data_IF_365606138886
#
_entry.id   IF_365606138886
#
_cell.length_a   1.000
_cell.length_b   1.000
_cell.length_c   1.000
_cell.angle_alpha   90.00
_cell.angle_beta   90.00
_cell.angle_gamma   90.00
#
_symmetry.space_group_name_H-M   'P 1'
#
loop_
_entity.id
_entity.type
_entity.pdbx_description
1 polymer ?
#
# COMPACT_ATOMS: atom_id res chain seq x y z
N UNK A 1 -18.53 1.46 -27.69
CA UNK A 1 -18.26 2.24 -27.07
C UNK A 1 -16.41 1.71 -26.27
N UNK A 2 -15.62 2.47 -26.15
CA UNK A 2 -14.69 2.56 -25.34
C UNK A 2 -15.11 2.49 -23.80
N UNK A 3 -14.80 1.63 -23.06
CA UNK A 3 -15.11 1.36 -22.00
C UNK A 3 -14.53 2.47 -20.96
N UNK A 4 -15.37 3.48 -20.73
CA UNK A 4 -14.17 4.60 -19.76
C UNK A 4 -14.28 4.41 -18.38
N UNK A 5 -13.47 3.75 -17.11
CA UNK A 5 -12.92 3.88 -15.96
C UNK A 5 -12.88 4.73 -15.06
N UNK A 6 -13.33 5.25 -14.01
CA UNK A 6 -13.02 6.01 -13.11
C UNK A 6 -12.10 5.22 -11.80
N UNK A 7 -10.77 5.80 -11.46
CA UNK A 7 -10.34 5.25 -11.01
C UNK A 7 -9.71 6.80 -9.71
N UNK A 8 -10.59 6.82 -8.63
CA UNK A 8 -10.14 7.59 -7.35
C UNK A 8 -9.23 6.91 -6.26
N UNK A 9 -8.59 8.57 -5.92
CA UNK A 9 -7.41 8.02 -5.15
C UNK A 9 -7.48 9.39 -4.23
N UNK A 10 -6.66 9.27 -3.16
CA UNK A 10 -5.55 10.92 -2.57
C UNK A 10 -4.08 10.36 -2.47
N UNK A 11 -3.74 11.75 -2.81
CA UNK A 11 -2.36 11.70 -2.48
C UNK A 11 -1.67 10.67 -3.33
N UNK A 12 -0.59 11.57 -4.64
CA UNK A 12 0.33 10.60 -5.30
C UNK A 12 1.23 9.84 -4.72
N UNK A 13 1.86 10.29 -3.40
CA UNK A 13 2.74 9.65 -2.42
C UNK A 13 2.00 8.52 -1.58
N UNK A 14 1.11 8.34 -1.69
CA UNK A 14 0.54 6.85 -0.72
C UNK A 14 0.55 5.61 -1.74
N UNK A 15 0.21 4.58 -0.79
CA UNK A 15 -0.08 3.26 -1.13
C UNK A 15 -1.92 3.24 -1.84
N UNK A 16 -2.51 4.81 -1.60
CA UNK A 16 -3.55 3.99 -2.39
C UNK A 16 -3.41 4.73 -3.94
N UNK A 17 -2.61 6.02 -4.10
CA UNK A 17 -1.93 5.89 -5.49
C UNK A 17 -1.10 4.97 -6.21
N UNK A 18 -0.44 4.08 -5.20
CA UNK A 18 -0.05 2.94 -6.02
C UNK A 18 -0.37 1.40 -6.18
N UNK A 19 -1.57 1.38 -5.16
CA UNK A 19 -2.45 0.59 -5.77
C UNK A 19 -3.86 0.78 -6.91
N UNK A 20 -3.83 2.40 -7.17
CA UNK A 20 -4.65 2.83 -8.32
C UNK A 20 -4.28 2.45 -9.81
N UNK A 21 -2.71 2.74 -9.59
CA UNK A 21 -1.76 2.30 -10.47
C UNK A 21 -1.53 1.36 -11.32
N UNK A 22 -1.94 0.49 -9.93
CA UNK A 22 -1.35 -1.45 -10.08
C UNK A 22 -2.75 -1.81 -10.67
N UNK A 23 -3.94 -1.36 -11.00
CA UNK A 23 -5.21 -1.44 -10.91
C UNK A 23 -5.27 -1.07 -12.38
N UNK A 24 -4.70 0.09 -12.71
CA UNK A 24 -4.76 0.80 -14.07
C UNK A 24 -4.00 0.01 -15.16
N UNK A 25 -2.76 -0.45 -14.72
CA UNK A 25 -1.40 -0.89 -15.61
C UNK A 25 -2.74 -3.03 -15.58
N UNK A 26 -3.01 -3.14 -14.47
CA UNK A 26 -3.43 -4.48 -14.87
C UNK A 26 -4.97 -4.68 -15.97
N UNK A 27 -6.03 -2.98 -16.00
CA UNK A 27 -6.88 -2.62 -16.47
C UNK A 27 -6.75 -3.26 -18.34
N UNK A 28 -5.32 -2.02 -18.35
CA UNK A 28 -4.75 -2.28 -19.68
C UNK A 28 -4.07 -3.38 -20.46
N UNK A 29 -3.38 -4.47 -19.59
CA UNK A 29 -3.26 -5.80 -19.93
C UNK A 29 -4.39 -6.50 -20.09
N UNK A 30 -5.79 -6.75 -19.54
CA UNK A 30 -6.69 -7.41 -19.88
C UNK A 30 -7.60 -6.63 -21.14
N UNK A 31 -7.86 -5.22 -21.15
CA UNK A 31 -8.56 -4.64 -22.45
C UNK A 31 -7.63 -3.24 -22.57
N UNK A 32 -7.23 -3.53 -23.86
CA UNK A 32 -6.14 -2.01 -24.42
C UNK A 32 -7.53 -0.95 -24.71
N UNK A 33 -8.06 -1.68 -24.89
CA UNK A 33 -9.99 0.01 -25.27
C UNK A 33 -10.21 0.75 -23.57
N UNK A 34 -9.93 0.29 -22.80
CA UNK A 34 -10.48 0.98 -22.17
C UNK A 34 -9.93 2.17 -21.51
N UNK A 35 -10.64 3.56 -21.72
CA UNK A 35 -10.27 4.56 -21.17
C UNK A 35 -10.15 4.44 -19.93
N UNK A 36 -8.89 4.73 -19.09
CA UNK A 36 -8.81 4.74 -17.47
C UNK A 36 -8.38 6.50 -16.95
N UNK A 37 -9.68 6.79 -16.37
CA UNK A 37 -9.46 7.97 -15.87
C UNK A 37 -8.83 7.78 -14.84
N UNK A 38 -7.32 7.99 -14.07
CA UNK A 38 -6.76 8.10 -12.46
C UNK A 38 -6.73 9.54 -11.89
N UNK A 39 -7.76 9.88 -10.95
CA UNK A 39 -7.88 11.30 -10.76
C UNK A 39 -7.37 11.37 -8.68
N UNK A 40 -6.86 12.18 -8.42
CA UNK A 40 -6.87 12.73 -7.28
C UNK A 40 -8.08 13.46 -6.70
N UNK A 41 -8.44 12.81 -6.28
CA UNK A 41 -9.81 13.80 -5.73
C UNK A 41 -9.99 14.95 -5.25
N UNK A 42 -8.69 14.71 -3.80
CA UNK A 42 -8.74 15.98 -3.78
C UNK A 42 -8.15 17.28 -3.87
N UNK A 43 -7.01 17.00 -4.63
CA UNK A 43 -6.43 18.27 -6.43
C UNK A 43 -7.93 18.23 -6.88
N UNK A 44 -8.21 17.73 -7.08
CA UNK A 44 -9.56 17.85 -8.24
C UNK A 44 -10.38 18.70 -7.73
N UNK A 45 -11.13 18.56 -6.20
CA UNK A 45 -12.48 19.03 -5.76
C UNK A 45 -11.87 20.63 -5.07
N UNK A 46 -10.76 20.38 -4.79
CA UNK A 46 -10.19 21.90 -3.69
C UNK A 46 -8.46 22.25 -4.39
N UNK A 47 -8.43 22.52 -5.56
CA UNK A 47 -6.97 22.74 -6.29
C UNK A 47 -6.32 23.69 -5.62
N UNK A 48 -6.74 24.57 -5.12
CA UNK A 48 -5.80 25.56 -4.37
C UNK A 48 -5.37 24.94 -3.06
N UNK A 49 -6.29 24.39 -1.95
CA UNK A 49 -6.18 24.03 -0.84
C UNK A 49 -5.44 22.66 -0.44
N UNK A 50 -5.71 21.76 -1.68
CA UNK A 50 -5.18 20.66 -1.67
C UNK A 50 -3.49 20.47 -1.23
N UNK A 51 -2.53 21.09 -1.73
CA UNK A 51 -1.42 21.17 -1.42
C UNK A 51 -1.23 21.51 0.01
N UNK A 52 -2.16 22.55 0.50
CA UNK A 52 -1.87 22.93 2.04
C UNK A 52 -2.57 21.74 3.24
N UNK A 53 -3.49 20.81 2.46
CA UNK A 53 -4.09 19.69 3.12
C UNK A 53 -2.75 18.54 3.31
N UNK A 54 -2.54 17.99 2.24
CA UNK A 54 -1.26 17.19 1.51
C UNK A 54 0.22 17.22 2.72
N UNK A 55 0.16 18.74 2.75
CA UNK A 55 1.39 19.40 3.89
C UNK A 55 0.79 19.17 4.98
N UNK A 56 0.02 19.88 5.50
CA UNK A 56 -0.83 19.49 6.94
C UNK A 56 -0.84 17.96 7.42
N UNK A 57 -1.72 17.14 6.52
CA UNK A 57 -1.09 15.54 6.72
C UNK A 57 -0.55 15.31 7.04
N UNK A 58 0.94 15.49 6.08
CA UNK A 58 2.01 14.98 5.99
C UNK A 58 2.75 15.37 7.52
N UNK A 59 2.72 16.70 7.87
CA UNK A 59 3.09 17.14 9.32
C UNK A 59 2.50 16.47 10.27
N UNK A 60 1.28 16.29 10.37
CA UNK A 60 0.47 15.45 11.43
C UNK A 60 0.61 13.88 11.58
N UNK A 61 1.20 13.64 10.52
CA UNK A 61 1.42 12.02 10.64
C UNK A 61 2.84 11.89 10.69
N UNK A 62 3.54 12.74 10.68
CA UNK A 62 4.97 13.08 10.93
C UNK A 62 5.28 13.68 12.42
N UNK A 63 4.74 14.64 12.71
CA UNK A 63 5.08 15.78 13.80
C UNK A 63 4.37 14.94 15.40
N UNK A 64 2.73 14.94 14.98
CA UNK A 64 2.11 14.27 15.37
C UNK A 64 1.14 12.92 15.60
N UNK A 65 1.61 11.97 15.52
CA UNK A 65 1.53 10.96 15.01
C UNK A 65 0.52 10.06 15.89
N UNK A 66 0.52 10.43 17.38
CA UNK A 66 -0.48 10.40 18.48
C UNK A 66 -1.69 10.67 18.27
N UNK A 67 -1.72 12.07 18.02
CA UNK A 67 -3.15 12.74 17.30
C UNK A 67 -3.96 12.20 16.04
N UNK A 68 -2.92 11.29 15.18
CA UNK A 68 -3.43 10.90 14.06
C UNK A 68 -4.35 9.27 14.74
N UNK A 69 -3.54 8.64 14.91
CA UNK A 69 -4.14 7.64 16.11
C UNK A 69 -5.21 7.13 16.80
N UNK A 70 -5.58 8.72 17.89
CA UNK A 70 -6.60 8.30 18.19
C UNK A 70 -8.10 9.41 17.57
N UNK A 71 -7.69 9.94 15.98
CA UNK A 71 -8.59 10.24 15.17
C UNK A 71 -9.06 9.06 14.57
N UNK A 72 -7.94 7.70 14.14
CA UNK A 72 -8.02 7.41 13.05
C UNK A 72 -8.76 5.57 14.03
N UNK A 73 -9.05 5.47 14.90
CA UNK A 73 -9.61 4.06 16.03
C UNK A 73 -10.84 4.66 16.52
N UNK A 74 -11.30 5.74 16.84
CA UNK A 74 -12.50 6.11 17.75
C UNK A 74 -13.69 5.92 16.98
N UNK A 75 -14.36 4.47 16.82
CA UNK A 75 -15.63 3.94 16.22
C UNK A 75 -17.08 5.43 16.72
N UNK A 76 -16.80 5.11 18.12
CA UNK A 76 -17.68 6.47 18.15
C UNK A 76 -17.50 7.72 18.27
N UNK A 77 -16.57 8.63 18.01
CA UNK A 77 -16.40 10.13 16.96
C UNK A 77 -16.69 9.89 15.99
N UNK A 78 -16.93 8.41 15.01
CA UNK A 78 -17.61 8.60 13.67
C UNK A 78 -18.96 8.44 13.73
N UNK A 79 -19.98 8.52 14.64
CA UNK A 79 -21.23 7.86 14.73
C UNK A 79 -21.47 9.87 15.24
N UNK A 80 -20.80 10.80 15.99
CA UNK A 80 -20.68 11.93 15.87
C UNK A 80 -20.62 12.79 14.76
N UNK A 81 -19.82 12.30 13.78
CA UNK A 81 -19.39 12.67 12.36
C UNK A 81 -20.17 12.19 11.51
N UNK A 82 -21.12 11.72 11.44
CA UNK A 82 -22.27 11.49 10.39
C UNK A 82 -22.93 12.76 9.92
N UNK A 83 -23.59 13.87 10.61
CA UNK A 83 -24.16 14.88 10.54
C UNK A 83 -23.34 16.19 9.50
N UNK A 84 -22.07 15.87 10.40
CA UNK A 84 -20.77 16.54 9.57
C UNK A 84 -20.33 16.04 8.48
N UNK A 85 -19.86 14.68 8.25
CA UNK A 85 -19.52 14.06 6.84
C UNK A 85 -20.83 14.49 6.00
N UNK A 86 -22.04 14.79 6.04
CA UNK A 86 -23.07 14.93 5.13
C UNK A 86 -22.78 16.44 4.72
N UNK A 87 -22.73 17.45 5.62
CA UNK A 87 -22.24 18.58 5.00
C UNK A 87 -20.75 18.98 4.61
N UNK A 88 -20.01 18.65 4.87
CA UNK A 88 -18.73 18.22 3.70
C UNK A 88 -18.92 17.62 2.65
N UNK A 89 -19.62 16.67 2.28
CA UNK A 89 -20.30 16.02 0.84
C UNK A 89 -20.89 17.41 0.42
N UNK A 90 -21.79 17.85 0.96
CA UNK A 90 -22.52 18.72 0.02
C UNK A 90 -21.82 19.55 -1.04
N UNK A 91 -20.55 20.29 -0.96
CA UNK A 91 -20.02 21.21 -1.75
C UNK A 91 -19.44 20.39 -3.07
N UNK A 92 -18.75 19.44 -2.10
CA UNK A 92 -17.79 18.15 -3.28
C UNK A 92 -18.89 17.42 -3.76
N UNK A 93 -19.74 16.94 -3.61
CA UNK A 93 -21.15 16.66 -4.43
C UNK A 93 -21.50 16.74 -5.72
N UNK A 94 -22.01 18.02 -6.11
CA UNK A 94 -21.82 18.87 -7.28
C UNK A 94 -20.96 18.51 -8.13
N UNK A 95 -19.29 18.99 -7.19
CA UNK A 95 -18.62 18.81 -8.69
C UNK A 95 -18.04 17.22 -9.15
N UNK A 96 -18.53 16.30 -7.89
CA UNK A 96 -18.12 14.69 -8.70
C UNK A 96 -19.67 14.21 -9.49
N UNK A 97 -20.77 15.04 -9.60
CA UNK A 97 -22.00 14.69 -10.35
C UNK A 97 -21.67 15.46 -11.49
N UNK A 98 -20.83 16.40 -11.72
CA UNK A 98 -21.02 16.81 -12.76
C UNK A 98 -19.72 16.31 -13.69
N UNK A 99 -18.82 15.76 -12.75
CA UNK A 99 -17.77 15.16 -13.66
C UNK A 99 -17.92 13.66 -14.19
N UNK A 100 -19.27 13.13 -13.13
CA UNK A 100 -19.38 11.95 -13.41
C UNK A 100 -20.52 11.87 -15.01
N UNK A 101 -21.49 13.22 -15.21
CA UNK A 101 -22.47 13.49 -15.91
C UNK A 101 -21.66 13.67 -17.43
N UNK A 102 -20.41 14.63 -17.04
CA UNK A 102 -19.73 15.20 -18.02
C UNK A 102 -18.91 14.02 -18.81
N UNK A 103 -18.24 13.18 -18.00
CA UNK A 103 -17.53 12.17 -18.79
C UNK A 103 -18.22 10.47 -18.95
N UNK A 104 -19.17 10.51 -18.09
CA UNK A 104 -19.79 9.50 -18.55
C UNK A 104 -19.36 8.02 -18.09
N UNK A 105 -18.48 8.02 -17.09
CA UNK A 105 -17.77 6.62 -16.52
C UNK A 105 -18.82 5.95 -16.68
N UNK A 106 -18.38 4.28 -16.99
CA UNK A 106 -18.96 2.97 -16.95
C UNK A 106 -19.15 2.13 -15.59
N UNK A 107 -18.13 2.92 -14.79
CA UNK A 107 -17.58 1.91 -13.33
C UNK A 107 -16.87 2.89 -12.46
N UNK A 108 -16.65 3.03 -11.57
CA UNK A 108 -15.85 3.92 -10.59
C UNK A 108 -15.22 2.56 -9.41
N UNK A 109 -13.94 2.83 -9.50
CA UNK A 109 -12.88 1.70 -8.67
C UNK A 109 -12.15 3.02 -7.50
N UNK A 110 -12.04 3.08 -6.31
CA UNK A 110 -11.63 3.94 -5.39
C UNK A 110 -11.15 3.07 -4.37
N UNK A 111 -9.26 3.50 -4.33
CA UNK A 111 -8.50 2.98 -3.56
C UNK A 111 -8.77 3.76 -2.15
N UNK A 112 -9.65 4.58 -1.97
CA UNK A 112 -9.53 5.17 -0.82
C UNK A 112 -10.80 5.14 0.15
N UNK A 113 -11.41 5.10 1.58
CA UNK A 113 -12.41 5.46 2.20
C UNK A 113 -13.25 6.90 1.76
N UNK A 114 -12.51 7.53 1.67
CA UNK A 114 -13.07 9.30 1.16
C UNK A 114 -14.10 9.57 0.05
N UNK A 115 -12.94 9.04 -1.23
CA UNK A 115 -13.96 9.11 -2.40
C UNK A 115 -15.01 8.04 -2.81
N UNK A 116 -14.33 6.68 -1.99
CA UNK A 116 -15.44 5.80 -1.95
C UNK A 116 -16.75 6.34 -1.44
N UNK A 117 -17.10 6.62 -0.21
CA UNK A 117 -17.82 7.16 0.75
C UNK A 117 -18.72 8.24 -0.11
N UNK A 118 -17.84 9.31 -0.82
CA UNK A 118 -18.68 10.41 -1.20
C UNK A 118 -19.67 10.21 -2.60
N UNK A 119 -18.75 8.86 -3.89
CA UNK A 119 -19.30 8.59 -4.83
C UNK A 119 -20.63 7.38 -4.28
N UNK A 120 -20.77 6.77 -3.24
CA UNK A 120 -21.74 5.69 -2.54
C UNK A 120 -22.52 6.85 -1.85
N UNK A 121 -22.51 8.05 -1.49
CA UNK A 121 -23.66 9.19 -1.11
C UNK A 121 -24.23 9.87 -2.39
N UNK A 122 -23.59 9.61 -3.52
CA UNK A 122 -24.24 10.13 -4.80
C UNK A 122 -24.72 9.16 -5.23
N UNK A 123 -24.52 7.66 -5.31
CA UNK A 123 -25.35 6.86 -5.55
C UNK A 123 -26.83 6.66 -4.94
N UNK A 124 -26.65 6.95 -3.72
CA UNK A 124 -28.29 6.71 -2.57
C UNK A 124 -28.84 7.91 -3.38
N UNK A 125 -28.51 8.74 -2.94
CA UNK A 125 -29.27 10.40 -3.26
C UNK A 125 -29.55 10.40 -5.04
N UNK A 126 -28.95 9.92 -6.05
CA UNK A 126 -29.39 9.95 -7.36
C UNK A 126 -30.10 8.55 -7.89
N UNK A 127 -29.82 8.02 -6.66
CA UNK A 127 -30.45 6.03 -7.22
C UNK A 127 -29.86 5.91 -8.07
N UNK A 128 -28.58 6.11 -8.20
CA UNK A 128 -27.55 5.75 -9.42
C UNK A 128 -27.22 4.42 -9.64
N UNK A 129 -27.34 3.39 -10.59
CA UNK A 129 -26.56 2.00 -11.01
C UNK A 129 -25.37 2.09 -11.22
N UNK A 130 -24.44 3.18 -11.42
CA UNK A 130 -23.20 2.90 -11.52
C UNK A 130 -22.13 2.50 -10.49
N UNK A 131 -21.77 1.17 -11.21
CA UNK A 131 -21.00 0.04 -10.68
C UNK A 131 -19.92 0.73 -10.04
N UNK A 132 -20.10 0.49 -8.26
CA UNK A 132 -18.84 1.46 -7.33
C UNK A 132 -18.10 0.19 -6.99
N UNK A 133 -16.56 0.27 -6.69
CA UNK A 133 -15.77 -0.93 -6.57
C UNK A 133 -14.86 -0.55 -5.17
N UNK A 134 -14.82 -0.41 -4.12
CA UNK A 134 -14.34 0.04 -2.79
C UNK A 134 -12.95 -1.13 -2.69
N UNK A 135 -11.84 -0.71 -3.12
CA UNK A 135 -10.49 -1.42 -2.79
C UNK A 135 -9.72 -0.94 -1.75
N UNK A 136 -9.87 -1.72 -0.62
CA UNK A 136 -9.50 -1.20 1.03
C UNK A 136 -8.02 -1.48 0.73
N UNK A 137 -7.16 -0.50 0.55
CA UNK A 137 -5.60 -0.70 0.64
C UNK A 137 -5.15 -1.03 2.32
N UNK A 138 -6.16 -1.43 3.14
CA UNK A 138 -5.34 -1.36 4.59
C UNK A 138 -5.81 -2.93 4.91
N UNK A 139 -4.94 -3.60 5.99
CA UNK A 139 -4.67 -5.06 6.11
C UNK A 139 -6.23 -4.77 7.59
N UNK A 140 -6.48 -3.59 7.80
CA UNK A 140 -7.29 -3.34 9.03
C UNK A 140 -8.30 -2.18 8.46
N UNK A 141 -9.51 -2.02 7.92
CA UNK A 141 -10.44 -1.18 7.06
C UNK A 141 -10.71 -0.22 8.60
N UNK A 142 -11.02 0.81 8.41
CA UNK A 142 -11.54 1.73 9.49
C UNK A 142 -13.27 1.69 9.13
N UNK A 143 -14.17 2.57 9.67
CA UNK A 143 -15.61 2.26 9.68
C UNK A 143 -15.95 3.66 8.72
N UNK A 144 -14.80 4.20 7.66
CA UNK A 144 -15.21 5.43 6.80
C UNK A 144 -15.71 4.99 5.71
N UNK A 145 -15.06 3.18 5.41
CA UNK A 145 -15.27 2.40 4.27
C UNK A 145 -16.30 2.18 4.23
N UNK A 146 -17.45 1.79 5.27
CA UNK A 146 -18.31 1.30 5.04
C UNK A 146 -19.93 1.78 4.41
N UNK A 147 -20.43 1.01 3.09
CA UNK A 147 -21.26 2.01 2.90
C UNK A 147 -22.58 0.99 1.80
N UNK A 148 -23.70 0.89 2.33
CA UNK A 148 -24.71 -0.26 1.21
C UNK A 148 -24.48 -0.33 0.19
N UNK A 149 -24.31 0.98 -0.81
CA UNK A 149 -24.20 1.56 -1.89
C UNK A 149 -22.65 1.10 -2.47
N UNK A 150 -21.93 0.72 -1.83
CA UNK A 150 -20.74 0.00 -2.91
C UNK A 150 -20.81 -1.28 -3.26
N UNK A 151 -20.84 -1.48 -4.38
CA UNK A 151 -21.14 -2.84 -5.05
C UNK A 151 -20.10 -4.03 -4.49
N UNK A 152 -19.09 -3.92 -5.02
CA UNK A 152 -17.96 -4.91 -4.19
C UNK A 152 -16.76 -4.20 -3.42
N UNK A 153 -16.75 -5.11 -2.26
CA UNK A 153 -15.60 -4.80 -1.65
C UNK A 153 -14.60 -5.14 -2.08
N UNK A 154 -13.41 -5.16 -2.41
CA UNK A 154 -12.07 -5.77 -2.15
C UNK A 154 -10.96 -5.73 -1.58
N UNK A 155 -10.67 -6.92 -0.17
CA UNK A 155 -10.49 -6.46 0.73
C UNK A 155 -8.75 -7.70 0.63
N UNK A 156 -8.14 -7.57 1.78
CA UNK A 156 -6.50 -8.43 1.71
C UNK A 156 -6.66 -9.74 1.89
N UNK A 157 -7.52 -10.27 3.10
CA UNK A 157 -7.60 -11.42 3.64
C UNK A 157 -8.82 -11.49 3.77
N UNK A 158 -9.71 -13.03 4.43
CA UNK A 158 -10.50 -13.47 4.49
C UNK A 158 -11.58 -13.09 5.91
N UNK A 159 -10.14 -12.74 6.67
CA UNK A 159 -10.58 -12.52 8.47
C UNK A 159 -11.15 -11.03 8.60
N UNK A 160 -10.92 -9.74 7.40
CA UNK A 160 -11.38 -8.87 7.20
C UNK A 160 -13.20 -8.80 6.92
N UNK A 161 -13.88 -9.54 6.77
CA UNK A 161 -14.99 -10.10 6.04
C UNK A 161 -15.73 -9.76 7.29
N UNK A 162 -15.62 -10.29 8.52
CA UNK A 162 -16.62 -10.39 9.61
C UNK A 162 -16.40 -8.85 9.99
N UNK A 163 -15.72 -7.58 9.46
CA UNK A 163 -15.83 -6.50 10.04
C UNK A 163 -17.11 -5.97 8.76
N UNK A 164 -16.81 -5.96 7.97
CA UNK A 164 -17.83 -5.72 7.14
C UNK A 164 -19.04 -6.25 7.24
N UNK A 165 -19.31 -7.39 7.21
CA UNK A 165 -20.57 -8.58 7.76
C UNK A 165 -21.18 -7.64 8.98
N UNK A 166 -20.30 -7.22 10.25
CA UNK A 166 -20.64 -6.22 11.48
C UNK A 166 -21.25 -5.07 11.23
N UNK A 167 -20.67 -4.34 9.87
CA UNK A 167 -21.20 -3.01 9.03
C UNK A 167 -22.53 -3.30 8.42
N UNK A 168 -23.20 -4.35 8.59
CA UNK A 168 -24.35 -4.83 7.73
C UNK A 168 -24.13 -4.63 6.21
N UNK A 169 -22.27 -4.88 5.95
CA UNK A 169 -22.18 -5.18 4.45
C UNK A 169 -22.87 -6.26 4.08
N UNK A 170 -23.29 -7.02 2.67
CA UNK A 170 -23.67 -8.37 2.10
C UNK A 170 -22.66 -8.54 2.32
N UNK A 171 -22.02 -10.14 2.39
CA UNK A 171 -21.07 -10.97 2.38
C UNK A 171 -20.50 -11.23 0.41
N UNK A 172 -21.39 -11.89 0.10
CA UNK A 172 -21.41 -11.42 -1.95
C UNK A 172 -20.69 -10.05 -2.22
N UNK A 173 -21.00 -9.26 -1.47
CA UNK A 173 -20.15 -7.91 -1.98
C UNK A 173 -18.70 -8.38 -1.33
N UNK A 174 -18.43 -8.88 -0.70
CA UNK A 174 -16.62 -8.69 -0.13
C UNK A 174 -16.09 -9.98 -0.93
N UNK A 175 -15.27 -9.34 -1.54
CA UNK A 175 -14.23 -10.42 -2.60
C UNK A 175 -13.31 -10.22 -1.73
N UNK A 176 -12.23 -11.39 -1.28
CA UNK A 176 -10.88 -11.69 -1.00
C UNK A 176 -10.12 -11.67 -2.21
N UNK A 177 -9.14 -10.51 -2.84
CA UNK A 177 -8.58 -10.56 -3.99
C UNK A 177 -7.38 -10.36 -3.64
N UNK A 178 -7.05 -9.74 -2.35
CA UNK A 178 -5.54 -9.59 -2.02
C UNK A 178 -5.70 -7.54 -2.11
N UNK A 179 -4.53 -7.20 -1.82
CA UNK A 179 -4.18 -5.95 -1.99
C UNK A 179 -3.52 -5.65 -3.66
N UNK A 180 -4.14 -4.48 -4.62
CA UNK A 180 -3.28 -4.65 -5.56
C UNK A 180 -1.99 -4.05 -5.81
N UNK A 181 -1.33 -4.94 -6.25
CA UNK A 181 0.15 -4.33 -6.40
C UNK A 181 0.65 -4.32 -7.84
N UNK A 182 1.89 -3.78 -8.38
CA UNK A 182 1.77 -3.68 -9.81
C UNK A 182 2.19 -4.88 -10.64
N UNK A 183 1.38 -5.51 -11.64
CA UNK A 183 1.34 -6.72 -11.94
C UNK A 183 2.90 -7.36 -12.20
N UNK A 184 4.28 -6.31 -12.27
CA UNK A 184 5.49 -7.04 -12.29
C UNK A 184 5.83 -7.53 -11.17
N UNK A 185 5.33 -7.56 -10.26
CA UNK A 185 5.58 -8.18 -9.16
C UNK A 185 5.49 -10.19 -9.15
N UNK A 186 4.16 -10.01 -9.92
CA UNK A 186 4.26 -11.55 -10.57
C UNK A 186 5.25 -12.50 -11.46
N UNK A 187 6.30 -11.22 -12.13
CA UNK A 187 7.47 -11.73 -12.75
C UNK A 187 8.61 -12.89 -12.09
N UNK A 188 8.90 -13.38 -12.27
CA UNK A 188 10.28 -14.18 -11.60
C UNK A 188 11.15 -13.47 -12.80
N UNK A 189 12.43 -13.46 -11.64
CA UNK A 189 13.34 -12.37 -12.51
C UNK A 189 14.83 -13.34 -11.95
N UNK A 190 15.36 -13.50 -13.10
CA UNK A 190 16.79 -14.05 -12.42
C UNK A 190 17.98 -13.37 -11.86
N UNK A 191 18.40 -14.24 -11.40
CA UNK A 191 19.00 -13.56 -10.33
C UNK A 191 20.71 -13.17 -10.36
N UNK A 192 20.90 -13.99 -11.18
CA UNK A 192 22.00 -13.90 -11.87
C UNK A 192 21.96 -12.78 -12.70
N UNK A 193 21.18 -12.47 -13.64
CA UNK A 193 20.62 -10.89 -14.49
C UNK A 193 20.98 -9.67 -13.43
N UNK A 194 20.28 -9.65 -12.63
CA UNK A 194 20.18 -8.51 -11.66
C UNK A 194 21.33 -8.60 -10.32
N UNK A 195 22.29 -9.22 -10.41
CA UNK A 195 23.14 -9.16 -9.97
C UNK A 195 24.22 -8.21 -10.52
N UNK A 196 24.58 -8.39 -12.07
CA UNK A 196 25.29 -7.83 -13.18
C UNK A 196 24.18 -6.20 -13.17
N UNK A 197 23.38 -6.16 -12.89
CA UNK A 197 22.93 -4.82 -13.36
C UNK A 197 22.13 -4.23 -12.33
N UNK A 198 22.79 -5.07 -10.83
CA UNK A 198 22.99 -4.08 -9.46
C UNK A 198 24.15 -3.75 -9.18
N UNK A 199 25.42 -4.43 -9.58
CA UNK A 199 26.75 -4.90 -9.15
C UNK A 199 26.68 -4.93 -7.75
N UNK A 200 25.88 -6.42 -7.56
CA UNK A 200 26.34 -7.19 -6.56
C UNK A 200 26.31 -8.63 -6.56
N UNK A 201 26.97 -9.32 -5.37
CA UNK A 201 27.11 -10.78 -5.61
C UNK A 201 25.83 -11.11 -5.47
N UNK A 202 25.40 -12.40 -6.57
CA UNK A 202 24.35 -13.59 -6.39
C UNK A 202 24.24 -14.71 -5.43
N UNK A 203 25.74 -14.13 -4.73
CA UNK A 203 25.47 -15.26 -3.65
C UNK A 203 25.75 -15.30 -2.30
N UNK A 204 25.75 -13.73 -2.09
CA UNK A 204 25.24 -13.34 -0.93
C UNK A 204 24.43 -13.18 -0.18
N UNK A 205 23.64 -13.11 0.42
CA UNK A 205 22.47 -12.81 1.39
C UNK A 205 22.46 -11.49 0.87
N UNK A 206 20.95 -11.04 0.95
CA UNK A 206 20.35 -9.47 -0.03
C UNK A 206 19.38 -9.16 1.33
N UNK A 207 19.61 -7.69 1.92
CA UNK A 207 18.99 -7.14 2.89
C UNK A 207 18.09 -5.94 2.15
N UNK A 208 17.01 -5.78 1.81
CA UNK A 208 16.52 -4.42 1.44
C UNK A 208 16.06 -3.53 2.75
N UNK A 209 16.39 -2.33 2.42
CA UNK A 209 16.17 -1.24 3.45
C UNK A 209 15.37 0.05 2.96
N UNK A 210 13.70 -0.14 3.75
CA UNK A 210 13.32 0.98 2.71
C UNK A 210 12.20 1.57 3.52
N UNK A 211 11.90 2.56 3.62
CA UNK A 211 10.88 3.40 4.31
C UNK A 211 9.29 4.15 3.92
N UNK A 212 8.98 3.33 2.94
CA UNK A 212 7.90 3.60 1.26
C UNK A 212 8.40 4.57 1.27
N UNK A 213 7.28 5.70 -0.08
CA UNK A 213 7.71 6.37 -1.07
C UNK A 213 8.29 7.58 -0.34
N UNK A 214 7.81 7.72 0.84
CA UNK A 214 8.63 9.10 1.57
C UNK A 214 10.16 8.91 2.16
N UNK A 215 10.53 7.67 2.07
CA UNK A 215 11.98 7.46 2.86
C UNK A 215 12.10 7.83 4.50
N UNK A 216 10.50 7.47 5.27
CA UNK A 216 10.26 7.54 6.38
C UNK A 216 11.10 6.20 7.31
N UNK A 217 11.71 7.00 8.43
CA UNK A 217 12.10 6.01 9.80
C UNK A 217 13.46 5.98 9.55
N UNK A 218 14.13 5.94 10.55
CA UNK A 218 15.94 6.14 10.68
C UNK A 218 16.48 5.09 10.15
N UNK A 219 16.51 5.27 8.50
CA UNK A 219 17.00 4.46 7.40
C UNK A 219 18.17 4.38 7.40
N UNK A 220 19.13 5.60 7.97
CA UNK A 220 20.27 5.70 7.96
C UNK A 220 21.12 4.66 9.05
N UNK A 221 20.54 5.09 10.17
CA UNK A 221 20.77 3.94 11.20
C UNK A 221 20.46 2.85 11.22
N UNK A 222 19.80 2.20 10.63
CA UNK A 222 19.50 0.88 10.15
C UNK A 222 20.95 0.35 9.49
N UNK A 223 21.30 1.28 8.27
CA UNK A 223 22.51 0.59 7.71
C UNK A 223 23.25 0.90 8.15
N UNK A 224 23.59 1.86 9.47
CA UNK A 224 24.65 1.67 9.91
C UNK A 224 24.85 0.90 11.13
N UNK A 225 23.76 -0.17 11.96
CA UNK A 225 24.03 -0.89 12.82
C UNK A 225 24.08 -2.09 12.24
N UNK A 226 23.52 -2.35 10.55
CA UNK A 226 23.68 -3.45 10.23
C UNK A 226 25.12 -3.66 9.08
N UNK A 227 26.05 -2.46 9.05
CA UNK A 227 27.45 -2.20 8.80
C UNK A 227 28.49 -2.56 9.53
N UNK A 228 28.12 -2.51 10.72
CA UNK A 228 28.87 -3.46 12.01
C UNK A 228 28.64 -4.70 12.31
N UNK A 229 28.24 -5.28 11.35
CA UNK A 229 27.66 -7.14 11.71
C UNK A 229 28.71 -7.86 11.08
N UNK A 230 29.48 -9.16 11.68
CA UNK A 230 30.39 -9.65 11.29
C UNK A 230 29.86 -10.52 10.34
N UNK A 231 28.51 -10.59 9.72
CA UNK A 231 28.35 -11.66 9.19
C UNK A 231 28.64 -10.98 7.96
N UNK A 232 28.79 -11.87 7.00
CA UNK A 232 28.39 -11.62 5.34
C UNK A 232 27.78 -11.59 4.50
N UNK A 233 26.82 -9.86 4.26
CA UNK A 233 25.46 -10.02 3.31
C UNK A 233 25.71 -8.48 2.98
N UNK A 234 25.00 -8.06 2.14
CA UNK A 234 25.30 -7.21 1.35
C UNK A 234 23.84 -6.29 1.18
N UNK A 235 23.21 -4.96 1.19
CA UNK A 235 22.79 -4.00 1.48
C UNK A 235 21.94 -3.05 0.14
N UNK A 236 21.02 -3.21 0.16
CA UNK A 236 19.82 -2.16 -0.88
C UNK A 236 19.21 -1.28 -0.25
N UNK A 237 19.26 -0.05 -0.36
CA UNK A 237 18.72 1.07 0.21
C UNK A 237 18.16 1.79 -0.24
N UNK A 238 16.55 2.28 -0.30
CA UNK A 238 15.71 2.85 -1.14
C UNK A 238 15.66 4.03 -0.05
N UNK A 239 16.12 5.12 -0.31
CA UNK A 239 15.80 6.86 0.18
C UNK A 239 14.42 7.60 0.01
N UNK A 240 13.85 6.77 -1.26
CA UNK A 240 12.51 7.47 -1.67
C UNK A 240 12.36 8.88 -2.05
N UNK A 241 11.59 9.77 -1.69
CA UNK A 241 11.82 11.23 -1.77
C UNK A 241 12.55 11.74 -1.05
N UNK A 242 13.14 11.57 -0.05
CA UNK A 242 14.15 11.56 1.00
C UNK A 242 15.64 12.47 0.70
N UNK A 243 15.37 12.99 0.17
CA UNK A 243 16.82 13.71 -0.79
C UNK A 243 18.00 13.60 0.51
N UNK A 244 18.23 14.18 1.45
CA UNK A 244 18.75 14.46 2.39
C UNK A 244 19.17 13.75 2.81
N UNK A 245 18.64 12.18 3.05
CA UNK A 245 19.13 10.94 3.52
C UNK A 245 19.98 10.06 2.54
N UNK A 246 19.48 10.50 1.33
CA UNK A 246 20.57 9.81 -0.02
C UNK A 246 21.73 10.42 -0.37
N UNK A 247 21.85 11.81 -0.08
CA UNK A 247 22.86 12.73 -0.12
C UNK A 247 23.90 12.19 1.17
N UNK A 248 23.34 12.07 2.27
CA UNK A 248 23.96 11.61 3.35
C UNK A 248 24.69 10.36 3.49
N UNK A 249 23.93 9.12 2.74
CA UNK A 249 24.72 7.79 2.78
C UNK A 249 25.30 7.58 1.02
N UNK A 250 25.48 8.38 0.43
CA UNK A 250 26.03 8.58 -0.63
C UNK A 250 27.27 8.97 0.09
N UNK A 251 27.41 9.85 0.46
CA UNK A 251 29.08 10.15 1.48
C UNK A 251 29.46 9.33 2.50
N UNK A 252 28.87 8.31 2.75
CA UNK A 252 29.40 7.82 3.69
C UNK A 252 29.56 6.38 3.60
N UNK A 253 31.23 6.32 3.80
CA UNK A 253 31.71 4.75 3.39
C UNK A 253 31.29 3.66 4.87
N UNK A 254 30.86 2.39 3.72
CA UNK A 254 30.58 1.29 4.85
C UNK A 254 31.60 -0.08 4.35
N UNK A 255 31.32 -0.67 5.07
CA UNK A 255 32.30 -1.74 5.36
C UNK A 255 31.78 -2.71 4.17
N UNK A 256 30.42 -3.17 3.93
CA UNK A 256 29.95 -4.20 3.52
C UNK A 256 28.96 -3.57 1.97
N UNK A 257 29.12 -4.27 0.92
CA UNK A 257 28.77 -3.41 -0.27
C UNK A 257 27.20 -3.09 0.09
N UNK A 258 27.02 -1.55 -0.48
CA UNK A 258 25.71 -1.33 -0.11
C UNK A 258 25.49 -0.07 -1.35
N UNK A 259 24.33 -0.33 -2.04
CA UNK A 259 23.71 0.14 -2.87
C UNK A 259 22.85 1.15 -2.40
N UNK A 260 22.45 2.39 -3.12
CA UNK A 260 22.09 3.62 -2.38
C UNK A 260 20.82 4.16 -3.50
N UNK A 261 19.45 4.12 -3.41
CA UNK A 261 18.52 4.56 -4.21
C UNK A 261 17.63 5.63 -3.53
N UNK A 262 18.01 6.88 -4.46
CA UNK A 262 16.08 7.54 -4.20
C UNK A 262 15.50 7.27 -4.47
N UNK A 263 14.17 8.14 -5.06
CA UNK A 263 12.75 7.61 -5.34
C UNK A 263 12.59 6.83 -6.48
N UNK A 264 12.36 5.20 -6.57
CA UNK A 264 12.79 4.29 -7.98
C UNK A 264 11.38 3.43 -8.05
N UNK A 265 11.07 3.25 -9.48
CA UNK A 265 9.98 2.12 -9.75
C UNK A 265 10.96 0.73 -9.56
N UNK A 266 11.88 0.46 -9.87
CA UNK A 266 12.51 -0.85 -9.83
C UNK A 266 12.37 -1.43 -8.63
N UNK A 267 11.35 -1.31 -7.50
CA UNK A 267 10.91 -1.77 -6.76
C UNK A 267 10.88 -3.47 -6.78
N UNK A 268 10.09 -4.04 -7.58
CA UNK A 268 10.23 -5.39 -8.26
C UNK A 268 11.31 -6.41 -8.15
N UNK A 269 12.76 -5.46 -8.91
CA UNK A 269 13.75 -5.65 -9.60
C UNK A 269 14.33 -5.97 -7.94
N UNK A 270 14.38 -4.79 -6.58
CA UNK A 270 15.42 -4.68 -5.35
C UNK A 270 14.19 -6.33 -4.84
N UNK A 271 13.59 -6.20 -4.70
CA UNK A 271 12.65 -7.07 -3.74
C UNK A 271 12.75 -8.65 -4.26
N UNK A 272 12.71 -9.03 -6.04
CA UNK A 272 13.46 -10.19 -6.31
C UNK A 272 15.05 -10.72 -6.21
N UNK A 273 15.44 -9.64 -6.00
CA UNK A 273 17.13 -9.88 -5.60
C UNK A 273 17.49 -10.17 -3.98
N UNK A 274 16.27 -9.53 -3.23
CA UNK A 274 16.24 -9.44 -1.86
C UNK A 274 16.26 -11.27 -1.09
N UNK A 275 16.37 -10.86 0.29
CA UNK A 275 15.94 -12.19 1.16
C UNK A 275 15.50 -11.75 2.26
N UNK A 276 15.62 -10.72 2.54
CA UNK A 276 14.97 -10.03 3.92
C UNK A 276 15.01 -8.29 3.46
N UNK A 277 13.65 -7.56 4.41
CA UNK A 277 13.37 -6.64 4.01
C UNK A 277 12.96 -6.28 5.08
N UNK A 278 13.31 -4.33 5.41
CA UNK A 278 13.30 -4.29 6.88
C UNK A 278 12.42 -2.71 6.25
N UNK A 279 11.46 -2.77 6.73
CA UNK A 279 10.43 -1.83 6.64
C UNK A 279 9.24 -1.13 7.36
N UNK A 280 8.87 -0.31 7.11
CA UNK A 280 7.06 -0.42 8.02
C UNK A 280 6.39 -1.14 7.11
N UNK A 281 4.97 -1.61 8.35
CA UNK A 281 3.83 -2.14 7.82
C UNK A 281 2.53 -1.28 6.96
N UNK A 282 3.02 -0.63 5.63
CA UNK A 282 2.24 -0.26 5.08
C UNK A 282 1.85 -1.25 4.16
N UNK A 283 0.08 -1.13 4.26
CA UNK A 283 -0.26 -2.40 3.26
C UNK A 283 0.57 -3.00 2.00
N UNK A 284 0.43 -1.81 1.18
CA UNK A 284 1.39 -2.53 -0.26
C UNK A 284 2.52 -2.90 -0.26
N UNK A 285 3.59 -2.16 0.96
CA UNK A 285 4.75 -2.50 0.78
C UNK A 285 4.94 -4.09 1.10
N UNK A 286 4.07 -4.41 2.49
CA UNK A 286 3.57 -5.75 2.72
C UNK A 286 3.23 -7.00 1.39
N UNK A 287 2.13 -6.35 0.87
CA UNK A 287 1.85 -7.55 -0.16
C UNK A 287 2.83 -7.99 -1.24
N UNK A 288 3.72 -6.80 -1.78
CA UNK A 288 4.70 -6.42 -2.25
C UNK A 288 5.77 -7.31 -2.38
N UNK A 289 5.85 -7.39 -0.23
CA UNK A 289 6.98 -8.34 0.20
C UNK A 289 6.51 -9.90 -0.03
N UNK A 290 5.02 -9.82 0.16
CA UNK A 290 4.77 -11.26 0.82
C UNK A 290 5.12 -12.00 -0.85
N UNK A 291 4.63 -11.18 -1.77
CA UNK A 291 4.42 -11.82 -3.27
C UNK A 291 5.99 -11.87 -3.38
N UNK A 292 6.76 -11.42 -2.97
CA UNK A 292 8.36 -11.71 -3.58
C UNK A 292 8.92 -12.56 -2.66
N UNK A 293 7.71 -13.63 -1.64
CA UNK A 293 8.42 -14.12 -0.38
C UNK A 293 9.73 -13.57 0.63
N UNK A 294 9.53 -12.22 0.96
CA UNK A 294 10.82 -11.74 1.92
C UNK A 294 10.34 -12.31 3.37
N UNK A 295 11.08 -12.46 4.08
CA UNK A 295 11.68 -12.36 5.87
C UNK A 295 11.95 -10.78 5.86
N UNK A 296 9.99 -10.42 6.72
CA UNK A 296 9.57 -8.98 6.76
C UNK A 296 10.61 -8.35 8.03
N UNK A 297 10.92 -7.97 8.23
CA UNK A 297 11.13 -6.83 9.66
C UNK A 297 10.50 -5.42 9.58
N UNK A 298 9.72 -5.40 10.81
CA UNK A 298 9.09 -4.17 10.81
C UNK A 298 9.57 -3.28 11.92
N UNK A 299 9.99 -2.38 11.33
CA UNK A 299 10.78 -1.31 12.43
C UNK A 299 9.35 0.41 12.42
N UNK A 300 9.31 0.97 13.83
CA UNK A 300 8.65 2.00 13.89
C UNK A 300 7.11 2.36 12.63
N UNK A 301 6.02 1.34 12.91
CA UNK A 301 5.17 1.32 12.55
C UNK A 301 4.49 3.31 13.28
N UNK A 302 3.59 3.31 11.88
CA UNK A 302 2.93 4.83 12.18
C UNK A 302 1.99 4.37 13.46
N UNK A 303 1.55 5.52 14.14
CA UNK A 303 0.47 4.68 15.13
C UNK A 303 -0.97 4.96 14.31
N UNK A 304 -2.02 4.23 14.93
CA UNK A 304 -3.41 3.58 14.33
C UNK A 304 -3.28 3.10 12.90
N UNK A 305 -3.00 3.39 12.02
CA UNK A 305 -3.08 2.51 10.60
C UNK A 305 -2.31 1.40 10.96
N UNK A 306 -0.70 1.81 10.71
CA UNK A 306 0.19 0.45 10.33
C UNK A 306 0.35 0.10 11.60
N UNK A 307 -0.09 0.19 12.85
CA UNK A 307 0.22 -0.63 14.07
C UNK A 307 -1.16 -1.32 14.05
N UNK A 308 -2.12 -1.33 13.46
CA UNK A 308 -3.55 -2.24 13.30
C UNK A 308 -2.64 -3.53 12.42
N UNK A 309 -2.58 -2.73 11.07
CA UNK A 309 -1.39 -3.51 10.36
C UNK A 309 -0.44 -4.80 10.64
N UNK A 310 0.37 -4.36 11.93
CA UNK A 310 0.94 -5.09 12.65
C UNK A 310 0.85 -6.09 13.74
N UNK A 311 -0.36 -5.53 14.48
CA UNK A 311 -1.11 -7.15 15.30
C UNK A 311 -1.64 -7.55 14.52
N UNK A 312 -2.23 -7.52 13.38
CA UNK A 312 -2.28 -9.09 12.23
C UNK A 312 -0.86 -9.57 11.94
N UNK A 313 -0.38 -8.92 11.33
CA UNK A 313 0.87 -9.50 10.44
C UNK A 313 1.54 -10.49 11.93
N UNK A 314 1.94 -9.76 12.81
CA UNK A 314 2.33 -10.48 13.98
C UNK A 314 2.02 -11.83 14.83
N UNK A 315 0.69 -11.03 14.59
CA UNK A 315 -0.37 -12.84 14.89
C UNK A 315 -0.21 -14.06 13.79
N UNK A 316 -0.12 -13.63 12.84
CA UNK A 316 -0.07 -14.59 11.53
C UNK A 316 1.30 -15.18 11.53
N UNK A 317 2.73 -14.70 12.25
CA UNK A 317 4.01 -14.72 12.01
C UNK A 317 4.44 -14.51 10.82
N UNK A 318 3.81 -13.49 9.92
CA UNK A 318 4.18 -12.73 8.41
C UNK A 318 5.55 -12.13 9.15
N UNK A 319 5.64 -11.68 9.48
CA UNK A 319 6.76 -10.45 10.32
C UNK A 319 7.32 -10.59 11.91
N UNK A 320 8.65 -10.10 12.02
CA UNK A 320 9.35 -9.66 13.19
C UNK A 320 8.63 -8.30 13.46
N UNK A 321 8.27 -8.17 14.55
CA UNK A 321 8.53 -6.70 15.14
C UNK A 321 9.84 -6.16 15.95
N UNK A 322 10.91 -5.77 15.16
CA UNK A 322 11.62 -4.45 15.99
C UNK A 322 11.65 -3.50 16.68
N UNK A 323 10.97 -3.11 18.29
CA UNK A 323 10.97 -2.16 19.04
C UNK A 323 12.44 -1.49 18.64
N UNK A 324 13.82 -2.07 19.26
CA UNK A 324 14.97 -1.20 19.30
C UNK A 324 15.82 -1.75 17.91
N UNK A 325 16.49 -0.90 17.60
CA UNK A 325 17.75 -0.48 16.40
C UNK A 325 18.51 -2.11 16.54
N UNK A 326 19.11 -2.48 17.81
CA UNK A 326 19.74 -3.90 17.96
C UNK A 326 18.90 -4.90 17.85
N UNK A 327 17.68 -5.13 18.02
CA UNK A 327 16.90 -6.16 17.63
C UNK A 327 16.65 -6.85 16.56
N UNK A 328 16.91 -4.96 15.34
CA UNK A 328 16.93 -5.67 13.68
C UNK A 328 18.48 -6.16 13.47
N UNK A 329 19.29 -6.21 14.09
CA UNK A 329 20.15 -6.75 14.30
C UNK A 329 20.62 -8.00 14.01
N UNK A 330 19.91 -8.24 15.77
CA UNK A 330 20.28 -9.71 16.02
C UNK A 330 19.26 -10.38 15.34
N UNK A 331 17.75 -9.64 14.68
CA UNK A 331 16.72 -11.03 13.96
C UNK A 331 18.05 -10.93 12.60
N UNK A 332 18.32 -10.56 11.71
CA UNK A 332 18.93 -10.64 10.80
C UNK A 332 19.87 -11.11 11.20
N UNK A 333 20.87 -11.53 12.23
CA UNK A 333 22.04 -12.49 12.46
C UNK A 333 21.67 -13.56 12.20
N UNK A 334 20.45 -13.94 13.52
CA UNK A 334 19.69 -15.05 13.37
C UNK A 334 19.50 -15.54 12.33
N UNK A 335 18.36 -14.95 11.27
CA UNK A 335 17.76 -15.19 9.77
C UNK A 335 18.92 -15.85 9.06
N UNK A 336 20.11 -15.26 8.84
CA UNK A 336 21.14 -15.43 8.21
C UNK A 336 22.03 -16.67 8.66
N UNK A 337 22.11 -16.97 10.12
CA UNK A 337 22.75 -18.41 10.49
C UNK A 337 21.86 -19.24 10.38
N UNK A 338 20.72 -18.99 10.50
CA UNK A 338 19.35 -20.25 10.32
C UNK A 338 18.83 -20.10 8.89
N UNK A 339 19.65 -21.06 7.89
CA UNK A 339 18.92 -20.72 6.56
C UNK A 339 17.84 -21.46 6.72
N UNK A 340 17.30 -22.26 6.97
CA UNK A 340 16.42 -23.91 7.23
C UNK A 340 15.18 -22.82 7.30
N UNK A 341 15.43 -21.81 9.11
CA UNK A 341 14.43 -21.04 8.97
C UNK A 341 14.02 -20.03 8.20
N UNK A 342 14.99 -19.32 7.70
CA UNK A 342 14.47 -18.01 6.84
C UNK A 342 13.90 -18.55 5.43
N UNK A 343 13.95 -19.92 4.93
CA UNK A 343 13.37 -20.19 4.01
C UNK A 343 12.15 -21.03 4.48
N UNK A 344 11.96 -21.25 5.37
CA UNK A 344 10.51 -21.47 6.07
C UNK A 344 9.35 -20.43 6.11
N UNK A 345 10.22 -18.95 6.30
CA UNK A 345 9.52 -17.71 6.76
C UNK A 345 9.41 -17.30 5.51
N UNK A 346 9.97 -17.87 4.91
CA UNK A 346 9.99 -17.14 2.62
C UNK A 346 8.59 -18.02 2.16
N UNK A 347 8.58 -19.47 2.54
CA UNK A 347 7.82 -20.03 1.48
C UNK A 347 6.28 -19.63 2.34
N UNK A 348 6.54 -19.55 3.99
CA UNK A 348 5.16 -18.82 4.69
C UNK A 348 4.66 -17.48 3.54
N UNK A 349 5.43 -16.10 4.02
CA UNK A 349 5.20 -14.81 3.07
C UNK A 349 4.58 -15.43 1.80
N UNK A 350 5.16 -16.54 0.82
CA UNK A 350 4.42 -16.77 -0.35
C UNK A 350 2.59 -17.66 -0.23
N UNK A 351 2.85 -17.83 0.75
CA UNK A 351 1.66 -18.83 1.13
C UNK A 351 0.50 -18.16 1.57
N UNK A 352 0.70 -16.39 1.89
CA UNK A 352 0.01 -15.31 2.13
C UNK A 352 -0.30 -14.53 1.08
N UNK A 353 0.61 -14.69 -0.08
CA UNK A 353 0.55 -13.64 -1.01
C UNK A 353 -0.34 -13.88 -2.19
N UNK A 354 -0.39 -12.71 -2.52
CA UNK A 354 -1.74 -12.64 -3.77
C UNK A 354 -1.06 -11.82 -5.06
N UNK A 355 0.00 -11.88 -5.63
CA UNK A 355 0.24 -11.57 -6.43
C UNK A 355 -0.10 -11.19 -8.00
N UNK A 356 -1.36 -11.84 -8.18
CA UNK A 356 -2.28 -11.59 -9.47
C UNK A 356 -3.30 -10.48 -8.72
N UNK A 357 -3.40 -9.87 -7.34
CA UNK A 357 -4.58 -9.71 -7.26
C UNK A 357 -5.17 -8.04 -7.68
N UNK A 358 -3.98 -7.82 -8.38
CA UNK A 358 -4.42 -6.45 -9.64
C UNK A 358 -5.06 -6.54 -10.53
N UNK A 359 -5.09 -8.08 -10.96
CA UNK A 359 -5.37 -8.50 -12.43
C UNK A 359 -6.64 -9.04 -12.21
N UNK A 360 -7.14 -9.87 -11.18
CA UNK A 360 -7.97 -10.17 -10.59
C UNK A 360 -9.03 -9.33 -10.48
N UNK A 361 -8.94 -7.82 -9.86
CA UNK A 361 -9.34 -6.75 -9.32
C UNK A 361 -9.98 -5.90 -10.92
N UNK A 362 -8.47 -6.06 -12.18
CA UNK A 362 -9.39 -5.61 -13.50
C UNK A 362 -10.40 -6.49 -14.06
N UNK A 363 -10.56 -7.82 -13.51
CA UNK A 363 -11.20 -8.91 -14.21
C UNK A 363 -12.67 -8.26 -13.49
N UNK A 364 -12.98 -8.52 -12.02
CA UNK A 364 -13.69 -8.03 -10.95
C UNK A 364 -14.87 -6.89 -11.87
N UNK A 365 -13.58 -5.47 -12.13
CA UNK A 365 -14.38 -4.50 -12.85
C UNK A 365 -14.81 -4.57 -14.12
N UNK A 366 -14.38 -5.03 -14.87
CA UNK A 366 -14.33 -5.65 -15.85
C UNK A 366 -15.85 -6.53 -16.13
N UNK A 367 -16.13 -6.94 -15.49
CA UNK A 367 -17.55 -7.88 -15.04
C UNK A 367 -18.48 -7.06 -14.86
N UNK A 368 -18.20 -6.39 -13.20
CA UNK A 368 -19.12 -5.38 -13.25
C UNK A 368 -19.73 -4.30 -13.89
N UNK A 369 -19.09 -3.94 -14.89
CA UNK A 369 -19.22 -2.66 -16.07
C UNK A 369 -20.38 -3.49 -17.11
N UNK A 370 -20.24 -4.92 -17.74
CA UNK A 370 -20.93 -5.97 -18.56
C UNK A 370 -21.85 -6.39 -17.85
N UNK A 371 -22.25 -6.52 -16.99
CA UNK A 371 -23.35 -6.94 -16.30
C UNK A 371 -24.38 -5.66 -16.24
#
# INVERSE_FOLDING_TARGET
>A
MKKKIFILYITTLSGHYKAAKAIEKALKIKDQNCEIVSLDILSYLHPYSSKLVNFLYSLIVRKLPFLWGSIYDKENLVKGIEPFKKNLYHHDLRKIEDLIIKERPQGVVCTQAFPCGLVAYLKEKKHSKLPLIGVVTDLWPNSFWFSPEVDYYVIAFDWVKKRFKEAGIKESAVKTLGLPIMPDFNKELDKKRLSLELGLSSELPTILVMGGGSGLGPLGRIAEILDNSKLEFQLIIVCGKNKKLYNQLLNKKFNKSVKIFSYTEDIPKFMSFSDIIITKPGGITIAESLAKGLAIIVFKPIPGQEENNLKFLVRENLVFNAKKLREILCIVERLLLDKENLRRIQRRARSFSQPESSLKIADLVLESING
#
